data_IF_295075168833
#
_entry.id   IF_295075168833
#
_cell.length_a   1.000
_cell.length_b   1.000
_cell.length_c   1.000
_cell.angle_alpha   90.00
_cell.angle_beta   90.00
_cell.angle_gamma   90.00
#
_symmetry.space_group_name_H-M   'P 1'
#
loop_
_entity.id
_entity.type
_entity.pdbx_description
1 polymer ?
#
# COMPACT_ATOMS: atom_id res chain seq x y z
N UNK A 1 -15.53 11.42 -18.81
CA UNK A 1 -16.81 12.05 -17.95
C UNK A 1 -16.70 10.61 -16.95
N UNK A 2 -16.50 10.77 -15.94
CA UNK A 2 -16.95 9.74 -14.54
C UNK A 2 -18.68 10.38 -14.50
N UNK A 3 -19.66 8.99 -14.25
CA UNK A 3 -20.25 8.70 -13.58
C UNK A 3 -20.43 9.28 -12.48
N UNK A 4 -21.82 9.89 -11.62
CA UNK A 4 -21.97 9.98 -10.30
C UNK A 4 -22.07 8.58 -9.66
N UNK A 5 -21.03 8.06 -9.69
CA UNK A 5 -21.22 6.82 -9.17
C UNK A 5 -20.10 6.51 -7.85
N UNK A 6 -21.00 6.18 -7.10
CA UNK A 6 -20.09 5.89 -5.43
C UNK A 6 -19.16 5.49 -5.86
N UNK A 7 -17.63 6.04 -5.33
CA UNK A 7 -16.71 5.52 -5.58
C UNK A 7 -16.24 3.75 -4.76
N UNK A 8 -15.54 3.04 -5.45
CA UNK A 8 -15.57 2.04 -4.70
C UNK A 8 -13.88 1.67 -3.87
N UNK A 9 -13.94 1.49 -2.87
CA UNK A 9 -12.84 1.12 -1.40
C UNK A 9 -12.46 0.26 -2.17
N UNK A 10 -10.35 -0.20 -2.01
CA UNK A 10 -10.09 -1.04 -2.32
C UNK A 10 -10.23 -2.36 -1.75
N UNK A 11 -10.60 -2.56 -0.37
CA UNK A 11 -11.24 -3.17 0.66
C UNK A 11 -12.05 -3.61 -0.11
N UNK A 12 -13.18 -3.27 -1.00
CA UNK A 12 -14.40 -4.44 -1.34
C UNK A 12 -13.78 -4.40 -2.97
N UNK A 13 -12.90 -4.12 -3.07
CA UNK A 13 -12.49 -4.80 -4.53
C UNK A 13 -11.63 -6.29 -4.23
N UNK A 14 -11.28 -6.83 -3.12
CA UNK A 14 -10.87 -7.50 -2.67
C UNK A 14 -12.03 -8.58 -3.01
N UNK A 15 -13.10 -8.30 -2.71
CA UNK A 15 -14.11 -9.15 -2.46
C UNK A 15 -15.28 -9.53 -3.35
N UNK A 16 -14.50 -8.49 -4.45
CA UNK A 16 -15.09 -8.74 -5.98
C UNK A 16 -14.23 -10.10 -6.40
N UNK A 17 -14.90 -10.93 -7.48
CA UNK A 17 -14.24 -11.61 -8.61
C UNK A 17 -13.08 -11.32 -8.74
N UNK A 18 -12.16 -11.80 -8.52
CA UNK A 18 -10.64 -11.14 -8.94
C UNK A 18 -10.86 -10.26 -10.73
N UNK A 19 -10.50 -9.38 -11.23
CA UNK A 19 -10.89 -8.61 -12.43
C UNK A 19 -9.87 -9.84 -13.02
N UNK A 20 -10.06 -9.92 -14.50
CA UNK A 20 -9.08 -9.72 -15.31
C UNK A 20 -8.60 -8.79 -15.64
N UNK A 21 -7.65 -8.27 -14.34
CA UNK A 21 -6.59 -7.01 -14.69
C UNK A 21 -5.58 -7.97 -15.17
N UNK A 22 -4.97 -7.79 -16.04
CA UNK A 22 -4.05 -7.83 -16.76
C UNK A 22 -2.46 -7.88 -15.58
N UNK A 23 -1.59 -8.69 -15.84
CA UNK A 23 -0.56 -8.42 -14.98
C UNK A 23 0.14 -7.37 -15.17
N UNK A 24 0.03 -6.35 -16.32
CA UNK A 24 0.50 -4.94 -16.65
C UNK A 24 -0.26 -4.26 -15.72
N UNK A 25 -1.47 -4.04 -15.74
CA UNK A 25 -2.37 -3.66 -14.81
C UNK A 25 -2.44 -3.69 -13.23
N UNK A 26 -2.27 -4.31 -12.81
CA UNK A 26 -1.90 -4.98 -11.35
C UNK A 26 -0.31 -4.10 -11.19
N UNK A 27 0.26 -4.31 -11.95
CA UNK A 27 1.79 -3.74 -11.65
C UNK A 27 2.11 -2.13 -11.80
N UNK A 28 0.97 -1.59 -12.63
CA UNK A 28 0.55 -0.49 -12.69
C UNK A 28 0.21 0.41 -11.91
N UNK A 29 -0.93 -0.32 -10.99
CA UNK A 29 -1.43 0.14 -9.69
C UNK A 29 -1.17 0.06 -8.28
N UNK A 30 0.00 -0.85 -8.50
CA UNK A 30 1.46 -1.29 -7.32
C UNK A 30 1.89 -0.13 -7.28
N UNK A 31 3.06 0.06 -8.73
CA UNK A 31 3.88 1.47 -9.05
C UNK A 31 3.04 2.72 -8.66
N UNK A 32 1.92 3.00 -9.02
CA UNK A 32 1.23 4.36 -8.30
C UNK A 32 0.86 4.48 -7.17
N UNK A 33 0.37 3.69 -6.25
CA UNK A 33 0.46 3.44 -4.85
C UNK A 33 1.87 3.23 -4.25
N UNK A 34 2.68 2.92 -4.40
CA UNK A 34 4.00 2.84 -4.14
C UNK A 34 4.59 4.50 -4.32
N UNK A 35 4.53 5.26 -5.50
CA UNK A 35 4.96 6.67 -5.57
C UNK A 35 4.14 7.42 -4.94
N UNK A 36 2.47 7.29 -5.10
CA UNK A 36 1.85 8.46 -4.60
C UNK A 36 2.69 8.16 -2.79
N UNK A 37 2.20 7.25 -2.27
CA UNK A 37 2.19 6.85 -0.79
C UNK A 37 3.66 7.19 -0.01
N UNK A 38 4.79 7.12 -1.40
CA UNK A 38 6.24 7.82 -0.77
C UNK A 38 6.46 8.92 -0.49
N UNK A 39 5.70 9.79 -1.57
CA UNK A 39 5.60 11.29 -2.00
C UNK A 39 5.05 11.86 -0.94
N UNK A 40 3.59 11.54 -0.56
CA UNK A 40 3.01 12.00 0.25
C UNK A 40 3.53 11.61 1.59
N UNK A 41 4.15 10.75 2.29
CA UNK A 41 4.91 10.88 3.62
C UNK A 41 5.32 12.24 4.04
N UNK A 42 5.76 12.94 2.83
CA UNK A 42 6.40 14.20 3.12
C UNK A 42 5.78 15.32 3.85
N UNK A 43 4.42 15.45 4.26
CA UNK A 43 4.07 16.24 4.62
C UNK A 43 3.10 15.42 6.22
N UNK A 44 3.07 16.28 7.18
CA UNK A 44 2.47 15.87 8.30
C UNK A 44 0.27 16.16 7.98
N UNK A 45 0.33 16.30 7.07
CA UNK A 45 -1.12 16.86 6.20
C UNK A 45 -1.75 15.39 6.25
N UNK A 46 -0.81 13.89 6.54
CA UNK A 46 -1.87 12.88 6.74
C UNK A 46 -2.38 12.55 8.12
N UNK A 47 -2.56 12.70 8.98
CA UNK A 47 -3.08 12.73 10.29
C UNK A 47 -3.49 11.03 10.45
N UNK A 48 -3.97 10.68 9.57
CA UNK A 48 -3.92 9.13 9.61
C UNK A 48 -3.26 8.25 8.86
N UNK A 49 -3.19 7.35 9.67
CA UNK A 49 -2.51 5.29 9.02
C UNK A 49 -3.22 5.60 7.75
N UNK A 50 -2.42 5.30 6.13
CA UNK A 50 -3.50 4.83 5.32
C UNK A 50 -3.60 3.19 5.10
N UNK A 51 -4.76 2.76 4.77
CA UNK A 51 -5.13 1.32 4.71
C UNK A 51 -6.04 1.15 2.81
N UNK A 52 -6.43 0.31 2.72
CA UNK A 52 -6.75 -0.22 1.54
C UNK A 52 -8.71 0.66 1.61
N UNK A 53 -9.10 1.42 2.87
CA UNK A 53 -9.89 2.07 2.43
C UNK A 53 -10.10 3.49 2.35
N UNK A 54 -8.76 3.90 2.64
CA UNK A 54 -8.37 5.01 1.58
C UNK A 54 -8.00 5.38 0.16
N UNK A 55 -8.22 3.92 -0.24
CA UNK A 55 -7.88 3.87 -1.70
C UNK A 55 -9.20 3.86 -2.48
N UNK A 56 -9.54 4.99 -3.11
CA UNK A 56 -10.77 4.67 -3.98
C UNK A 56 -10.54 4.62 -5.48
N UNK A 57 -11.45 3.86 -5.93
CA UNK A 57 -11.53 4.06 -7.67
C UNK A 57 -12.56 4.34 -7.84
N UNK A 58 -12.97 5.35 -8.92
CA UNK A 58 -14.15 5.44 -9.69
C UNK A 58 -14.31 4.47 -10.84
N UNK A 59 -15.76 4.35 -10.98
CA UNK A 59 -15.81 3.56 -12.40
C UNK A 59 -16.28 4.73 -13.93
N UNK A 60 -15.58 3.93 -15.04
CA UNK A 60 -16.12 5.11 -16.21
C UNK A 60 -17.06 4.51 -16.40
N UNK A 61 -18.04 5.66 -17.78
CA UNK A 61 -18.82 5.61 -18.16
C UNK A 61 -19.48 4.16 -19.02
N UNK A 62 -19.00 2.91 -19.05
CA UNK A 62 -19.09 1.59 -19.50
C UNK A 62 -19.47 1.01 -17.80
N UNK A 63 -19.10 1.74 -16.39
CA UNK A 63 -19.31 1.11 -15.08
C UNK A 63 -18.12 -0.21 -14.89
N UNK A 64 -17.06 0.38 -15.76
CA UNK A 64 -15.88 -0.46 -15.45
C UNK A 64 -14.72 0.42 -14.11
N UNK A 65 -14.33 -0.55 -13.29
CA UNK A 65 -13.66 0.55 -12.34
C UNK A 65 -12.22 0.93 -13.08
N UNK A 66 -12.24 1.99 -12.76
CA UNK A 66 -10.77 1.94 -13.24
C UNK A 66 -9.67 2.53 -12.49
N UNK A 67 -8.80 1.13 -12.63
CA UNK A 67 -8.11 0.69 -11.88
C UNK A 67 -6.66 1.59 -11.87
N UNK A 68 -6.24 2.07 -13.44
CA UNK A 68 -5.46 3.01 -13.65
C UNK A 68 -4.99 4.65 -13.18
N UNK A 69 -6.25 4.92 -11.95
CA UNK A 69 -6.56 6.06 -11.48
C UNK A 69 -7.14 6.30 -10.21
N UNK A 70 -6.55 5.57 -8.96
CA UNK A 70 -6.71 5.09 -7.80
C UNK A 70 -6.28 7.01 -7.09
N UNK A 71 -7.81 6.89 -6.26
CA UNK A 71 -7.43 8.12 -5.57
C UNK A 71 -7.45 7.83 -4.16
N UNK A 72 -6.55 8.69 -3.09
CA UNK A 72 -6.29 8.65 -2.08
C UNK A 72 -7.16 9.74 -0.86
N UNK A 73 -7.78 9.02 -0.02
CA UNK A 73 -8.42 9.91 0.68
C UNK A 73 -7.38 11.09 1.77
N UNK A 74 -7.18 12.07 1.50
CA UNK A 74 -6.16 12.67 2.54
C UNK A 74 -6.95 13.51 3.54
N UNK A 75 -7.08 13.29 4.73
CA UNK A 75 -7.45 14.18 5.75
C UNK A 75 -7.00 14.93 6.60
N UNK A 76 -6.95 16.05 5.79
CA UNK A 76 -6.53 17.10 6.57
C UNK A 76 -7.06 17.74 7.63
N UNK A 77 -6.54 16.76 8.53
CA UNK A 77 -6.87 16.95 10.67
C UNK A 77 -5.93 17.92 10.78
N UNK A 78 -6.02 19.26 11.61
CA UNK A 78 -5.32 20.32 11.98
C UNK A 78 -5.35 19.55 13.27
N UNK A 79 -6.12 18.83 14.50
CA UNK A 79 -5.53 18.41 15.11
C UNK A 79 -4.87 17.10 15.72
N UNK A 80 -4.46 16.83 14.37
CA UNK A 80 -3.75 14.92 14.71
C UNK A 80 -2.03 15.63 15.08
N UNK A 81 -1.63 16.77 15.29
CA UNK A 81 -0.75 17.23 16.90
C UNK A 81 -0.98 16.70 17.60
N UNK A 82 -2.14 15.94 18.72
CA UNK A 82 -2.72 15.85 19.61
C UNK A 82 -2.93 14.34 19.76
N UNK A 83 -3.14 13.32 18.46
CA UNK A 83 -3.11 11.80 18.59
C UNK A 83 -1.70 11.43 18.56
N UNK A 84 -1.19 11.41 19.52
CA UNK A 84 -0.15 10.45 20.11
C UNK A 84 -0.91 9.29 20.43
N UNK A 85 -1.49 8.34 19.58
CA UNK A 85 -1.95 7.11 20.06
C UNK A 85 -0.91 6.15 20.94
N UNK A 86 -1.22 6.53 22.07
CA UNK A 86 -0.19 6.05 23.23
C UNK A 86 0.07 4.54 22.42
N UNK A 87 1.48 4.23 21.77
CA UNK A 87 2.29 3.58 21.62
C UNK A 87 3.10 3.70 22.86
N UNK A 88 2.80 3.39 24.47
CA UNK A 88 3.88 2.97 25.68
C UNK A 88 4.16 1.63 25.71
N UNK A 89 4.33 0.77 23.89
CA UNK A 89 5.10 -0.32 23.82
C UNK A 89 6.30 0.06 23.35
N UNK A 90 7.58 -0.03 23.84
CA UNK A 90 8.68 0.24 23.43
C UNK A 90 9.20 -0.55 22.70
N UNK A 91 8.39 -1.87 22.08
CA UNK A 91 8.46 -2.72 20.95
C UNK A 91 8.68 -1.89 19.75
N UNK A 92 7.48 -0.97 19.40
CA UNK A 92 6.52 -0.42 18.50
C UNK A 92 7.57 0.94 18.19
N UNK A 93 7.88 1.90 18.75
CA UNK A 93 9.08 2.82 18.84
C UNK A 93 9.47 2.81 17.53
N UNK A 94 9.95 2.04 16.91
CA UNK A 94 11.24 1.24 15.79
C UNK A 94 10.60 1.73 14.12
N UNK A 95 9.74 0.81 13.48
CA UNK A 95 9.16 1.35 12.42
C UNK A 95 7.65 2.50 12.28
N UNK A 96 8.08 3.19 11.14
CA UNK A 96 6.85 4.48 10.48
C UNK A 96 5.93 3.61 9.96
N UNK A 97 4.67 4.09 10.62
CA UNK A 97 3.55 3.30 10.58
C UNK A 97 2.81 3.93 9.51
N UNK A 98 3.41 4.95 8.40
CA UNK A 98 3.08 4.81 6.87
C UNK A 98 4.07 3.56 5.77
N UNK A 99 5.37 3.72 6.87
CA UNK A 99 5.82 2.27 6.30
C UNK A 99 5.58 0.73 6.31
N UNK A 100 4.76 0.52 7.05
CA UNK A 100 4.47 -0.24 7.64
C UNK A 100 2.48 -0.47 6.28
N UNK A 101 2.02 0.68 7.08
CA UNK A 101 1.01 0.44 5.81
C UNK A 101 1.21 0.44 3.82
N UNK A 102 2.52 0.62 3.45
CA UNK A 102 3.05 1.32 2.47
C UNK A 102 3.27 -0.85 2.07
N UNK A 103 3.56 -1.23 2.95
CA UNK A 103 4.35 -2.55 3.00
C UNK A 103 3.18 -3.31 3.03
N UNK A 104 2.16 -3.13 3.98
CA UNK A 104 0.58 -4.20 3.61
C UNK A 104 0.46 -3.85 2.51
N UNK A 105 -0.17 -2.59 1.92
CA UNK A 105 -0.70 -2.33 0.60
C UNK A 105 0.09 -3.04 -0.89
N UNK A 106 1.46 -2.33 -0.89
CA UNK A 106 1.48 -3.37 -1.92
C UNK A 106 1.48 -5.24 -1.82
N UNK A 107 1.19 -5.31 -0.66
CA UNK A 107 1.50 -7.01 -0.74
C UNK A 107 0.21 -7.36 -1.12
N UNK A 108 -1.46 -6.30 -0.46
CA UNK A 108 -2.42 -6.40 -0.75
C UNK A 108 -3.26 -6.92 -1.99
N UNK A 109 -2.37 -5.77 -2.96
CA UNK A 109 -2.45 -5.30 -3.86
C UNK A 109 -1.86 -6.39 -5.00
N UNK A 110 -0.75 -6.73 -4.85
CA UNK A 110 0.51 -8.02 -5.35
C UNK A 110 -0.49 -9.32 -5.10
N UNK A 111 -1.22 -9.37 -4.28
CA UNK A 111 -1.87 -11.18 -4.18
C UNK A 111 -3.45 -11.13 -4.05
N UNK A 112 -3.76 -9.65 -4.02
CA UNK A 112 -5.19 -9.31 -4.68
C UNK A 112 -6.24 -9.89 -3.34
N UNK A 113 -5.98 -9.97 -2.08
CA UNK A 113 -6.44 -10.23 -1.11
C UNK A 113 -5.75 -9.57 0.15
N UNK A 114 -6.93 -9.44 1.39
CA UNK A 114 -6.53 -8.64 2.29
C UNK A 114 -5.21 -9.21 3.40
N UNK A 115 -4.28 -8.29 4.14
CA UNK A 115 -3.34 -8.98 4.70
C UNK A 115 -3.68 -9.58 5.66
N UNK A 116 -4.72 -9.70 6.64
CA UNK A 116 -5.44 -10.23 7.44
C UNK A 116 -5.62 -12.57 6.92
N UNK A 117 -5.54 -12.49 5.57
CA UNK A 117 -5.46 -13.55 4.86
C UNK A 117 -3.95 -14.17 4.74
N UNK A 118 -2.88 -13.72 5.14
CA UNK A 118 -1.77 -14.16 5.29
C UNK A 118 -1.36 -14.22 6.65
N UNK A 119 -1.91 -14.09 7.34
CA UNK A 119 -1.55 -13.65 8.94
C UNK A 119 -1.49 -15.72 9.48
N UNK A 120 -0.51 -16.15 9.46
CA UNK A 120 -0.58 -17.28 10.12
C UNK A 120 -0.90 -17.56 11.94
N UNK A 121 -0.87 -18.71 12.47
CA UNK A 121 -1.31 -18.78 14.13
C UNK A 121 0.19 -18.51 14.76
N UNK A 122 1.64 -18.86 14.41
CA UNK A 122 2.48 -18.38 14.47
C UNK A 122 2.62 -16.62 14.67
N UNK A 123 1.96 -16.09 13.68
CA UNK A 123 2.27 -14.36 14.12
C UNK A 123 0.86 -14.05 15.05
N UNK A 124 0.31 -14.55 16.02
CA UNK A 124 -0.22 -14.39 16.95
C UNK A 124 0.45 -14.36 18.34
N UNK A 125 0.36 -13.10 18.78
CA UNK A 125 0.93 -13.44 20.57
C UNK A 125 -0.60 -14.14 21.05
N UNK A 126 -0.20 -14.85 22.33
CA UNK A 126 -1.45 -15.78 23.14
C UNK A 126 -2.82 -15.75 22.03
N UNK A 127 -2.58 -15.95 21.14
CA UNK A 127 -3.60 -16.30 20.22
C UNK A 127 -4.34 -14.90 19.47
N UNK A 128 -4.28 -14.04 20.15
CA UNK A 128 -4.55 -12.20 19.89
C UNK A 128 -3.87 -11.65 18.82
N UNK A 129 -4.71 -10.97 17.68
CA UNK A 129 -3.77 -10.14 16.80
C UNK A 129 -3.19 -8.69 17.42
N UNK A 130 -1.92 -8.75 17.40
CA UNK A 130 -1.06 -7.58 17.59
C UNK A 130 -0.81 -6.51 16.37
N UNK A 131 -0.40 -5.02 16.66
CA UNK A 131 -0.07 -4.56 15.92
C UNK A 131 1.33 -5.23 14.92
N UNK A 132 1.97 -6.13 16.09
CA UNK A 132 3.73 -6.96 15.49
C UNK A 132 3.07 -8.10 14.61
N UNK A 133 1.43 -8.63 14.70
CA UNK A 133 0.80 -9.73 13.66
C UNK A 133 1.52 -9.37 12.04
N UNK A 134 0.94 -8.20 12.23
CA UNK A 134 1.12 -7.55 10.73
C UNK A 134 2.30 -7.22 10.02
N UNK A 135 3.68 -6.66 10.92
CA UNK A 135 4.65 -6.78 10.60
C UNK A 135 5.39 -7.77 10.42
N UNK A 136 5.25 -8.95 11.06
CA UNK A 136 5.70 -10.36 11.30
C UNK A 136 5.21 -10.65 9.53
N UNK A 137 3.83 -10.84 8.80
CA UNK A 137 3.70 -10.92 7.50
C UNK A 137 4.33 -10.13 6.66
N UNK A 138 4.39 -8.79 7.02
CA UNK A 138 4.90 -8.06 6.05
C UNK A 138 6.84 -8.69 5.60
N UNK A 139 7.39 -8.84 6.60
CA UNK A 139 8.63 -9.41 6.89
C UNK A 139 8.83 -10.39 5.96
N UNK A 140 8.17 -11.21 6.20
CA UNK A 140 8.08 -12.73 5.54
C UNK A 140 7.48 -12.48 4.02
N UNK A 141 6.60 -12.03 4.17
CA UNK A 141 6.35 -11.87 2.12
C UNK A 141 6.93 -10.83 1.23
N UNK A 142 8.21 -9.99 1.71
CA UNK A 142 8.64 -8.66 0.91
C UNK A 142 10.02 -9.24 1.37
N UNK A 143 10.76 -9.56 2.22
CA UNK A 143 12.31 -9.58 2.44
C UNK A 143 12.59 -8.56 2.68
N UNK A 144 12.24 -7.14 2.84
CA UNK A 144 12.61 -6.07 2.81
C UNK A 144 14.07 -5.46 4.37
N UNK A 145 14.87 -4.81 3.74
CA UNK A 145 15.57 -5.51 4.64
C UNK A 145 15.72 -3.58 5.79
N UNK A 146 14.85 -2.88 5.47
CA UNK A 146 14.10 -1.82 6.44
C UNK A 146 13.30 -2.22 7.15
N UNK A 147 12.28 -3.46 7.11
CA UNK A 147 11.41 -4.17 8.12
C UNK A 147 11.87 -4.04 9.56
N UNK A 148 13.27 -4.88 9.45
CA UNK A 148 13.80 -4.66 10.76
C UNK A 148 14.41 -3.74 11.56
N UNK A 149 14.99 -2.44 10.30
CA UNK A 149 15.68 -1.47 10.18
C UNK A 149 14.86 -0.20 11.37
N UNK A 150 15.24 0.58 12.25
CA UNK A 150 14.66 1.92 12.64
C UNK A 150 14.62 2.80 12.16
N UNK A 151 13.63 2.44 11.00
CA UNK A 151 14.06 3.51 9.71
C UNK A 151 12.74 4.27 9.31
N UNK A 152 12.59 5.53 9.47
CA UNK A 152 11.93 6.22 9.20
C UNK A 152 12.05 7.29 8.01
N UNK A 153 10.59 7.06 7.25
CA UNK A 153 10.75 7.55 6.07
C UNK A 153 11.15 9.14 5.85
N UNK A 154 11.67 9.60 6.89
CA UNK A 154 11.90 11.09 6.47
C UNK A 154 13.24 11.06 6.58
N UNK A 155 14.37 10.16 6.55
CA UNK A 155 15.30 10.01 6.65
C UNK A 155 15.42 9.39 4.74
N UNK A 156 16.31 10.32 4.52
CA UNK A 156 16.76 10.06 2.84
C UNK A 156 17.57 8.78 2.44
N UNK A 157 17.80 8.03 3.23
CA UNK A 157 18.44 7.08 3.12
C UNK A 157 17.60 5.72 2.67
N UNK A 158 16.77 5.85 3.89
CA UNK A 158 15.40 4.80 3.82
C UNK A 158 14.84 5.08 2.66
N UNK A 159 14.07 6.68 2.59
CA UNK A 159 14.01 6.19 0.79
C UNK A 159 14.36 6.01 -0.06
N UNK A 160 15.36 6.36 -0.59
CA UNK A 160 16.66 6.51 -1.61
C UNK A 160 16.59 4.51 -1.45
N UNK A 161 16.95 3.96 -0.26
CA UNK A 161 16.38 2.48 -0.31
C UNK A 161 15.45 1.84 -0.64
N UNK A 162 14.68 2.12 -0.73
CA UNK A 162 12.85 1.89 -0.89
C UNK A 162 12.81 1.83 -2.26
N UNK A 163 13.01 3.25 -2.84
CA UNK A 163 12.89 3.27 -4.49
C UNK A 163 13.35 2.29 -5.07
N UNK A 164 15.00 2.20 -4.58
CA UNK A 164 15.80 0.90 -5.41
C UNK A 164 15.22 -0.36 -5.65
N UNK A 165 14.82 -0.63 -3.97
CA UNK A 165 14.75 -2.31 -3.65
C UNK A 165 13.06 -2.54 -4.15
N UNK A 166 12.02 -1.53 -4.50
CA UNK A 166 10.87 -1.55 -4.64
C UNK A 166 10.10 -0.85 -5.85
N UNK A 167 10.73 0.15 -6.35
CA UNK A 167 10.21 1.03 -7.20
C UNK A 167 10.80 1.20 -8.60
N UNK A 168 12.30 1.13 -8.35
CA UNK A 168 13.10 0.67 -9.50
C UNK A 168 12.96 -0.45 -10.77
N UNK A 169 12.71 -1.86 -9.37
CA UNK A 169 12.46 -3.51 -10.31
C UNK A 169 10.94 -2.74 -10.57
N UNK A 170 9.90 -2.59 -9.74
CA UNK A 170 9.09 -2.60 -10.25
C UNK A 170 8.35 -1.58 -11.60
N UNK A 171 9.26 -0.61 -11.83
CA UNK A 171 8.99 0.23 -13.47
C UNK A 171 9.62 -0.40 -14.09
N UNK A 172 10.91 -1.13 -13.81
CA UNK A 172 11.80 -1.98 -15.39
C UNK A 172 10.73 -3.09 -15.76
N UNK A 173 9.51 -3.68 -14.78
CA UNK A 173 9.13 -4.84 -14.92
C UNK A 173 7.56 -4.42 -15.72
N UNK A 174 6.80 -2.97 -15.31
CA UNK A 174 5.92 -2.59 -15.80
C UNK A 174 6.46 -1.70 -17.57
N UNK A 175 7.74 -1.50 -17.56
CA UNK A 175 8.51 -1.42 -18.91
C UNK A 175 8.76 -2.23 -19.37
N UNK A 176 9.05 -3.61 -18.92
CA UNK A 176 9.06 -5.17 -19.89
C UNK A 176 7.88 -5.18 -20.71
N UNK A 177 6.91 -5.21 -19.93
CA UNK A 177 5.34 -5.53 -20.28
C UNK A 177 5.00 -4.67 -21.29
N UNK A 178 5.27 -3.38 -21.34
CA UNK A 178 4.67 -2.38 -21.99
C UNK A 178 5.36 -2.83 -23.56
N UNK A 179 7.13 -3.30 -23.90
CA UNK A 179 7.95 -3.19 -25.01
C UNK A 179 6.85 -4.69 -25.39
N UNK A 180 6.58 -5.78 -24.55
CA UNK A 180 6.12 -6.56 -24.90
C UNK A 180 5.12 -6.40 -25.68
N UNK A 181 4.16 -5.92 -25.16
CA UNK A 181 2.71 -5.63 -25.74
C UNK A 181 2.78 -5.01 -27.03
N UNK A 182 3.77 -3.84 -27.15
CA UNK A 182 3.62 -3.09 -28.01
C UNK A 182 4.18 -3.35 -29.06
N UNK A 183 4.70 -4.35 -29.22
CA UNK A 183 5.79 -4.72 -30.36
C UNK A 183 4.90 -5.73 -31.14
N UNK A 184 3.50 -6.10 -31.15
CA UNK A 184 2.64 -6.29 -32.11
C UNK A 184 1.44 -5.72 -32.96
N UNK A 185 1.79 -4.06 -32.95
CA UNK A 185 1.19 -3.56 -33.73
C UNK A 185 1.76 -3.83 -35.57
#
# INVERSE_FOLDING_TARGET
MYSESTPIALRELFNLPRPEISKQRKLALTLTLAYSLLQLYEGSWLGSVWDKDHIQFYRDSYGVVDLGRPYIEAAFDQDACSASTSLDDPELHHLSPGLLSLGILLIEVHRWKPIEDFRQVTDLIDGEVTVNTDMLVVDACLHVPWAKARVSLEDQGARDCIYRTIIEPLQSEVNLIKQATGGRG
#
